data_IF_634414855752
#
_entry.id   IF_634414855752
#
_cell.length_a   1.000
_cell.length_b   1.000
_cell.length_c   1.000
_cell.angle_alpha   90.00
_cell.angle_beta   90.00
_cell.angle_gamma   90.00
#
_symmetry.space_group_name_H-M   'P 1'
#
loop_
_entity.id
_entity.type
_entity.pdbx_description
1 polymer ?
#
# COMPACT_ATOMS: atom_id res chain seq x y z
N UNK A 1 9.03 -30.47 25.27
CA UNK A 1 7.63 -31.61 25.31
C UNK A 1 6.89 -30.01 25.03
N UNK A 2 6.66 -29.18 25.64
CA UNK A 2 5.31 -28.50 25.36
C UNK A 2 5.41 -27.89 23.70
N UNK A 3 6.77 -27.68 22.52
CA UNK A 3 6.78 -27.22 21.62
C UNK A 3 6.56 -28.56 20.65
N UNK A 4 6.38 -29.60 21.21
CA UNK A 4 6.09 -30.58 20.41
C UNK A 4 4.71 -30.91 20.28
N UNK A 5 4.04 -30.80 21.38
CA UNK A 5 2.42 -30.68 21.77
C UNK A 5 1.73 -29.60 20.83
N UNK A 6 2.26 -28.21 21.03
CA UNK A 6 2.00 -27.44 20.18
C UNK A 6 1.88 -27.85 18.72
N UNK A 7 3.23 -28.05 18.39
CA UNK A 7 3.41 -28.85 16.50
C UNK A 7 2.05 -29.34 16.94
N UNK A 8 2.29 -30.88 17.03
CA UNK A 8 1.45 -31.84 16.91
C UNK A 8 -0.11 -31.15 16.59
N UNK A 9 -0.74 -30.53 17.80
CA UNK A 9 -1.97 -29.84 18.00
C UNK A 9 -2.32 -28.91 16.38
N UNK A 10 -1.08 -28.31 16.45
CA UNK A 10 -0.92 -27.47 14.74
C UNK A 10 -1.63 -28.33 13.64
N UNK A 11 -0.44 -29.68 13.65
CA UNK A 11 -0.56 -30.00 12.73
C UNK A 11 -2.06 -30.74 11.73
N UNK A 12 -2.68 -30.99 13.62
CA UNK A 12 -4.40 -31.65 13.97
C UNK A 12 -5.31 -30.85 13.20
N UNK A 13 -4.53 -29.38 13.38
CA UNK A 13 -5.53 -28.08 12.88
C UNK A 13 -5.75 -27.76 11.12
N UNK A 14 -4.14 -28.28 10.80
CA UNK A 14 -4.23 -28.37 9.37
C UNK A 14 -4.86 -29.83 8.71
N UNK A 15 -4.53 -30.81 9.47
CA UNK A 15 -5.43 -31.95 8.63
C UNK A 15 -6.66 -31.97 8.45
N UNK A 16 -7.25 -31.39 9.84
CA UNK A 16 -9.17 -30.68 9.64
C UNK A 16 -9.22 -29.73 8.90
N UNK A 17 -8.97 -28.64 8.57
CA UNK A 17 -8.88 -27.46 8.56
C UNK A 17 -9.12 -27.98 6.27
N UNK A 18 -7.32 -28.82 5.99
CA UNK A 18 -7.59 -29.13 4.52
C UNK A 18 -8.73 -30.07 4.61
N UNK A 19 -9.56 -31.23 5.00
CA UNK A 19 -10.83 -31.97 4.60
C UNK A 19 -12.00 -30.82 4.66
N UNK A 20 -11.82 -29.26 4.99
CA UNK A 20 -12.65 -28.47 5.16
C UNK A 20 -12.39 -27.43 3.48
N UNK A 21 -11.41 -27.43 3.15
CA UNK A 21 -11.13 -26.04 2.42
C UNK A 21 -11.58 -26.26 1.18
N UNK A 22 -11.78 -26.87 0.64
CA UNK A 22 -12.58 -27.21 -0.61
C UNK A 22 -14.62 -26.81 -0.45
N UNK A 23 -15.18 -27.45 0.81
CA UNK A 23 -15.77 -26.41 0.96
C UNK A 23 -16.24 -25.33 1.19
N UNK A 24 -14.92 -24.38 1.60
CA UNK A 24 -14.88 -23.28 1.68
C UNK A 24 -14.52 -22.36 0.55
N UNK A 25 -13.50 -22.88 -0.10
CA UNK A 25 -13.33 -21.77 -1.19
C UNK A 25 -13.29 -23.05 -2.13
N UNK A 26 -13.55 -22.34 -3.70
CA UNK A 26 -13.89 -22.51 -4.72
C UNK A 26 -13.11 -21.82 -5.82
N UNK A 27 -12.27 -22.49 -6.77
CA UNK A 27 -12.10 -21.51 -7.83
C UNK A 27 -12.85 -21.97 -9.03
N UNK A 28 -13.41 -20.80 -10.16
CA UNK A 28 -13.75 -20.82 -10.83
C UNK A 28 -14.06 -19.51 -12.05
N UNK A 29 -13.49 -20.00 -13.00
CA UNK A 29 -13.07 -19.26 -14.29
C UNK A 29 -11.91 -17.86 -14.16
N UNK A 30 -11.30 -18.79 -13.12
CA UNK A 30 -9.45 -17.92 -12.88
C UNK A 30 -10.00 -17.30 -11.99
N UNK A 31 -11.21 -17.03 -10.59
CA UNK A 31 -11.37 -16.60 -9.84
C UNK A 31 -11.61 -17.47 -8.21
N UNK A 32 -11.16 -17.14 -7.29
CA UNK A 32 -11.46 -17.78 -6.17
C UNK A 32 -12.56 -17.38 -5.40
N UNK A 33 -13.45 -18.26 -4.79
CA UNK A 33 -14.48 -17.74 -4.35
C UNK A 33 -14.55 -18.58 -2.87
N UNK A 34 -14.78 -17.95 -1.73
CA UNK A 34 -15.16 -18.09 -0.41
C UNK A 34 -16.62 -18.09 -0.02
N UNK A 35 -17.00 -18.77 0.44
CA UNK A 35 -18.52 -19.47 0.82
C UNK A 35 -18.81 -19.03 1.90
N UNK A 36 -19.39 -17.55 2.25
CA UNK A 36 -19.39 -17.20 3.37
C UNK A 36 -20.48 -18.22 4.51
N UNK A 37 -21.49 -18.49 3.81
CA UNK A 37 -21.92 -19.46 4.79
C UNK A 37 -21.24 -20.74 5.44
N UNK A 38 -20.22 -21.40 4.46
CA UNK A 38 -19.97 -22.47 4.61
C UNK A 38 -18.59 -21.89 5.68
N UNK A 39 -18.12 -20.99 5.59
CA UNK A 39 -16.74 -20.55 6.50
C UNK A 39 -17.56 -20.03 7.70
N UNK A 40 -18.73 -19.33 7.92
CA UNK A 40 -19.03 -18.85 9.10
C UNK A 40 -19.74 -20.09 10.12
N UNK A 41 -19.40 -21.48 9.71
CA UNK A 41 -20.09 -22.62 10.53
C UNK A 41 -18.53 -22.90 11.29
N UNK A 42 -17.63 -22.59 11.00
CA UNK A 42 -16.15 -23.40 11.61
C UNK A 42 -16.05 -22.20 12.78
N UNK A 43 -15.23 -22.60 13.73
CA UNK A 43 -14.63 -21.78 14.79
C UNK A 43 -13.58 -20.78 14.56
N UNK A 44 -13.34 -20.35 15.51
CA UNK A 44 -12.46 -18.74 14.84
C UNK A 44 -10.89 -19.27 14.99
N UNK A 45 -10.38 -20.61 15.49
CA UNK A 45 -9.28 -20.79 15.45
C UNK A 45 -9.12 -21.33 13.78
N UNK A 46 -10.29 -22.36 12.91
CA UNK A 46 -10.10 -23.25 12.26
C UNK A 46 -10.51 -22.32 10.69
N UNK A 47 -11.50 -20.96 10.95
CA UNK A 47 -11.44 -19.93 10.19
C UNK A 47 -9.96 -19.43 9.97
N UNK A 48 -9.28 -18.75 10.59
CA UNK A 48 -7.77 -18.77 11.05
C UNK A 48 -6.77 -19.92 9.84
N UNK A 49 -7.04 -21.04 10.46
CA UNK A 49 -6.12 -21.94 9.84
C UNK A 49 -6.65 -22.03 8.64
N UNK A 50 -7.79 -21.97 7.46
CA UNK A 50 -8.00 -21.72 6.55
C UNK A 50 -7.71 -20.47 6.08
N UNK A 51 -7.64 -19.43 6.19
CA UNK A 51 -7.37 -18.06 5.36
C UNK A 51 -5.61 -18.44 5.70
N UNK A 52 -5.04 -19.06 6.77
CA UNK A 52 -3.52 -19.40 6.70
C UNK A 52 -2.79 -20.23 5.35
N UNK A 53 -4.04 -21.42 5.24
CA UNK A 53 -3.48 -22.01 3.99
C UNK A 53 -4.10 -21.53 2.64
N UNK A 54 -4.95 -20.56 2.56
CA UNK A 54 -5.02 -20.08 1.39
C UNK A 54 -3.99 -19.29 1.10
N UNK A 55 -3.52 -18.51 1.92
CA UNK A 55 -1.99 -17.52 2.11
C UNK A 55 -0.83 -18.19 1.10
N UNK A 56 -1.00 -19.18 2.25
CA UNK A 56 0.02 -20.33 2.12
C UNK A 56 0.41 -20.53 0.29
N UNK A 57 -0.91 -21.14 -0.07
CA UNK A 57 -0.95 -21.63 -1.21
C UNK A 57 -0.96 -20.15 -2.84
N UNK A 58 -1.02 -19.44 -2.54
CA UNK A 58 -1.79 -18.41 -3.42
C UNK A 58 -0.50 -17.38 -3.17
N UNK A 59 -0.64 -16.97 -1.81
CA UNK A 59 0.57 -15.96 -1.71
C UNK A 59 1.72 -16.50 -0.41
N UNK A 60 2.44 -17.06 -0.74
CA UNK A 60 3.64 -17.96 0.02
C UNK A 60 4.58 -17.06 0.77
N UNK A 61 4.60 -15.63 0.11
CA UNK A 61 5.33 -14.38 0.66
C UNK A 61 4.42 -13.57 1.50
N UNK A 62 3.32 -13.82 1.94
CA UNK A 62 2.23 -13.11 2.63
C UNK A 62 2.15 -13.88 4.28
N UNK A 63 2.01 -13.37 5.23
CA UNK A 63 1.78 -13.77 6.66
C UNK A 63 0.58 -13.08 6.88
N UNK A 64 -0.34 -13.83 7.33
CA UNK A 64 -1.74 -13.77 7.23
C UNK A 64 -1.28 -12.98 9.18
N UNK A 65 -1.36 -11.72 9.44
CA UNK A 65 -1.56 -11.16 10.80
C UNK A 65 -3.12 -11.10 11.50
N UNK A 66 -2.70 -10.90 13.07
CA UNK A 66 -4.33 -10.64 13.56
C UNK A 66 -5.29 -9.64 13.03
N UNK A 67 -4.46 -8.79 12.03
CA UNK A 67 -5.12 -7.22 11.61
C UNK A 67 -5.93 -7.42 10.87
N UNK A 68 -5.37 -8.39 9.70
CA UNK A 68 -5.47 -9.01 8.53
C UNK A 68 -7.01 -9.94 8.55
N UNK A 69 -6.44 -10.72 9.24
CA UNK A 69 -7.88 -11.17 9.93
C UNK A 69 -9.00 -11.09 10.12
N UNK A 70 -8.69 -9.82 11.49
CA UNK A 70 -9.65 -8.89 11.43
C UNK A 70 -10.71 -8.62 10.39
N UNK A 71 -9.57 -7.63 9.81
CA UNK A 71 -10.37 -7.15 8.30
C UNK A 71 -11.03 -7.81 7.46
N UNK A 72 -10.32 -9.25 7.41
CA UNK A 72 -10.69 -9.85 6.60
C UNK A 72 -12.36 -10.78 7.06
N UNK A 73 -12.57 -10.70 8.15
CA UNK A 73 -13.70 -11.14 9.28
C UNK A 73 -14.73 -9.92 8.82
N UNK A 74 -14.30 -8.54 9.15
CA UNK A 74 -15.62 -8.02 8.73
C UNK A 74 -15.80 -7.44 8.03
N UNK A 75 -14.98 -7.48 6.88
CA UNK A 75 -15.24 -7.96 5.25
C UNK A 75 -16.43 -8.83 5.12
N UNK A 76 -16.06 -10.16 5.55
CA UNK A 76 -17.27 -11.28 5.79
C UNK A 76 -18.61 -11.07 6.24
N UNK A 77 -18.26 -11.01 7.67
CA UNK A 77 -19.89 -10.87 8.73
C UNK A 77 -20.14 -9.21 8.36
N UNK A 78 -19.19 -8.03 8.91
CA UNK A 78 -20.64 -6.82 9.00
C UNK A 78 -20.74 -6.02 7.73
N UNK A 79 -19.63 -5.96 6.39
CA UNK A 79 -19.69 -5.21 5.25
C UNK A 79 -20.73 -5.68 4.38
N UNK A 80 -20.78 -4.41 3.89
CA UNK A 80 -22.32 -4.51 2.77
C UNK A 80 -21.84 -5.30 1.14
N UNK A 81 -22.58 -6.22 0.56
CA UNK A 81 -22.05 -6.40 -0.81
C UNK A 81 -21.57 -5.49 -1.61
N UNK A 82 -20.32 -5.63 -2.10
CA UNK A 82 -19.44 -4.59 -2.49
C UNK A 82 -18.44 -4.09 -2.66
N UNK A 83 -18.44 -4.54 -0.93
CA UNK A 83 -17.00 -3.42 -0.23
C UNK A 83 -16.11 -4.68 -0.87
N UNK A 84 -14.94 -3.82 -0.69
CA UNK A 84 -13.66 -4.51 -1.05
C UNK A 84 -12.08 -4.42 -0.35
N UNK A 85 -11.66 -5.38 0.08
CA UNK A 85 -10.43 -5.04 0.57
C UNK A 85 -9.56 -6.19 0.07
N UNK A 86 -7.87 -5.10 0.03
CA UNK A 86 -6.67 -6.10 -0.52
C UNK A 86 -6.03 -6.55 0.46
N UNK A 87 -5.56 -7.84 0.10
CA UNK A 87 -4.79 -8.53 1.24
C UNK A 87 -3.71 -9.14 -0.07
N UNK A 88 -2.17 -9.23 0.28
CA UNK A 88 -1.29 -10.41 -0.16
C UNK A 88 -1.57 -10.56 -1.46
N UNK A 89 -1.73 -9.16 -2.13
CA UNK A 89 -2.35 -9.22 -4.00
C UNK A 89 -3.01 -9.56 -4.08
N UNK A 90 -3.96 -9.96 -3.78
CA UNK A 90 -5.42 -10.49 -3.88
C UNK A 90 -6.41 -9.39 -3.37
N UNK A 91 -7.67 -9.27 -4.18
CA UNK A 91 -8.66 -8.22 -3.80
C UNK A 91 -10.06 -9.21 -3.67
N UNK A 92 -10.19 -8.61 -2.37
CA UNK A 92 -11.32 -9.43 -1.66
C UNK A 92 -12.56 -8.52 -1.52
N UNK A 93 -13.26 -9.26 -3.10
CA UNK A 93 -14.69 -8.54 -3.19
C UNK A 93 -15.97 -9.19 -2.61
N UNK A 94 -16.64 -8.29 -1.82
CA UNK A 94 -18.05 -9.25 -0.95
C UNK A 94 -19.28 -9.01 -1.78
N UNK A 95 -19.63 -10.29 -1.80
CA UNK A 95 -20.89 -10.39 -2.53
C UNK A 95 -22.28 -10.88 -1.47
N UNK A 96 -23.39 -10.66 -2.28
CA UNK A 96 -24.22 -11.35 -1.12
C UNK A 96 -23.83 -13.06 -0.60
N UNK A 97 -23.34 -13.71 -1.43
CA UNK A 97 -23.57 -15.00 -0.73
C UNK A 97 -21.78 -15.42 -0.33
N UNK A 98 -20.73 -14.69 -1.21
CA UNK A 98 -19.49 -15.53 -1.01
C UNK A 98 -18.62 -14.18 -1.34
N UNK A 99 -17.40 -14.32 -0.70
CA UNK A 99 -16.34 -13.52 -1.23
C UNK A 99 -15.52 -13.64 -2.33
N UNK A 100 -15.77 -13.25 -3.23
CA UNK A 100 -14.83 -13.50 -4.66
C UNK A 100 -13.37 -12.92 -4.54
N UNK A 101 -12.47 -13.37 -4.59
CA UNK A 101 -11.37 -13.41 -4.45
C UNK A 101 -10.51 -13.31 -5.69
N UNK A 102 -10.22 -12.57 -6.10
CA UNK A 102 -9.15 -12.31 -7.48
C UNK A 102 -7.89 -11.21 -6.91
N UNK A 103 -7.04 -11.78 -8.47
CA UNK A 103 -5.39 -11.09 -8.18
C UNK A 103 -5.82 -9.70 -8.36
N UNK A 104 -4.81 -9.17 -7.67
CA UNK A 104 -5.27 -7.38 -7.43
C UNK A 104 -4.30 -7.07 -8.98
N UNK A 105 -4.84 -6.35 -9.94
CA UNK A 105 -4.35 -6.41 -11.33
C UNK A 105 -2.97 -5.52 -11.20
N UNK A 106 -1.69 -5.85 -10.46
CA UNK A 106 -0.66 -4.53 -10.48
C UNK A 106 -0.22 -4.69 -11.90
N UNK A 107 -0.67 -5.43 -13.12
CA UNK A 107 -0.51 -5.10 -14.11
C UNK A 107 -0.97 -3.85 -14.66
N UNK A 108 -2.02 -3.02 -14.22
CA UNK A 108 -2.48 -2.00 -14.38
C UNK A 108 -1.18 -1.13 -13.75
N UNK A 109 -0.08 -1.22 -14.05
CA UNK A 109 0.74 -0.55 -13.86
C UNK A 109 0.14 1.41 -14.09
N UNK A 110 -0.27 1.76 -12.65
CA UNK A 110 -0.86 3.19 -12.70
C UNK A 110 0.22 4.19 -13.79
N UNK A 111 -0.77 4.40 -14.82
CA UNK A 111 0.29 5.31 -15.98
C UNK A 111 1.14 6.68 -14.98
N UNK A 112 2.75 6.42 -15.47
CA UNK A 112 2.87 7.73 -15.64
C UNK A 112 2.42 8.86 -15.81
N UNK A 113 2.05 10.05 -14.66
CA UNK A 113 1.37 11.05 -15.25
C UNK A 113 2.21 12.27 -15.11
N UNK A 114 2.14 13.25 -15.79
CA UNK A 114 2.76 14.66 -15.56
C UNK A 114 1.80 15.70 -14.63
N UNK A 115 2.41 16.25 -13.37
CA UNK A 115 1.94 17.22 -12.86
C UNK A 115 2.28 18.40 -13.24
N UNK A 116 2.04 19.41 -13.92
CA UNK A 116 2.25 20.89 -14.14
C UNK A 116 2.09 21.46 -12.54
N UNK A 117 2.62 22.32 -11.99
CA UNK A 117 2.72 23.22 -11.22
C UNK A 117 1.25 24.32 -11.07
N UNK A 118 0.38 24.59 -9.92
CA UNK A 118 -0.37 25.03 -10.23
C UNK A 118 -1.82 23.64 -10.51
N UNK A 119 -1.93 22.51 -10.81
CA UNK A 119 -2.44 21.71 -10.85
C UNK A 119 -2.86 20.12 -10.15
N UNK A 120 -3.67 19.95 -10.35
CA UNK A 120 -4.50 18.14 -9.61
C UNK A 120 -4.47 17.22 -10.61
N UNK A 121 -3.41 15.86 -10.19
CA UNK A 121 -3.57 14.64 -11.14
C UNK A 121 -4.15 13.97 -10.47
N UNK A 122 -4.77 12.77 -11.11
CA UNK A 122 -5.12 11.72 -10.40
C UNK A 122 -4.22 10.30 -10.67
N UNK A 123 -3.54 9.65 -9.55
CA UNK A 123 -2.77 8.90 -9.70
C UNK A 123 -3.20 7.42 -8.57
N UNK A 124 -3.67 6.49 -9.41
CA UNK A 124 -3.92 5.49 -8.27
C UNK A 124 -5.09 6.05 -7.55
N UNK A 125 -5.13 5.26 -6.42
CA UNK A 125 -5.99 6.01 -5.28
C UNK A 125 -5.56 6.98 -5.07
N UNK A 126 -4.33 7.72 -5.55
CA UNK A 126 -3.71 9.38 -5.04
C UNK A 126 -4.78 10.54 -5.96
N UNK A 127 -5.12 11.64 -5.37
CA UNK A 127 -5.25 13.05 -6.16
C UNK A 127 -3.92 13.90 -5.50
N UNK A 128 -3.00 14.14 -5.92
CA UNK A 128 -1.66 15.06 -5.79
C UNK A 128 -2.20 16.27 -6.78
N UNK A 129 -1.82 17.57 -5.88
CA UNK A 129 -2.02 18.59 -5.97
C UNK A 129 -0.84 19.35 -5.82
N UNK A 130 -0.44 20.25 -6.97
CA UNK A 130 0.36 21.05 -6.73
C UNK A 130 0.02 22.72 -6.85
N UNK A 131 1.15 23.17 -5.85
CA UNK A 131 1.14 25.12 -5.90
C UNK A 131 2.15 25.33 -5.76
N UNK A 132 2.06 26.85 -6.61
CA UNK A 132 3.43 27.57 -6.19
C UNK A 132 3.16 28.74 -4.97
N UNK A 133 3.64 29.00 -4.33
CA UNK A 133 3.86 29.84 -2.98
C UNK A 133 4.63 30.47 -2.77
N UNK A 134 4.67 31.75 -2.23
CA UNK A 134 5.71 32.91 -1.99
C UNK A 134 6.12 32.01 -0.27
N UNK A 135 7.85 31.68 0.14
CA UNK A 135 8.11 31.11 1.31
C UNK A 135 8.17 32.31 2.36
N UNK A 136 7.05 31.76 3.59
CA UNK A 136 6.80 32.53 4.99
C UNK A 136 7.26 32.10 5.91
N UNK A 137 7.30 32.68 6.95
CA UNK A 137 7.58 31.75 7.92
C UNK A 137 6.15 30.87 8.96
N UNK A 138 5.08 31.27 8.10
CA UNK A 138 4.02 30.52 8.52
C UNK A 138 4.00 29.17 7.91
N UNK A 139 5.01 29.02 6.92
CA UNK A 139 5.07 27.84 5.82
C UNK A 139 6.01 26.95 6.75
N UNK A 140 7.24 27.70 6.92
CA UNK A 140 8.15 27.26 7.86
C UNK A 140 7.95 27.01 9.14
N UNK A 141 7.04 26.96 9.88
CA UNK A 141 6.72 26.73 11.07
C UNK A 141 5.57 25.25 10.62
N UNK A 142 5.49 24.96 9.44
CA UNK A 142 4.61 23.80 8.95
C UNK A 142 5.28 22.74 8.40
N UNK A 143 6.68 23.46 8.29
CA UNK A 143 7.35 22.59 7.72
C UNK A 143 7.33 20.72 8.47
N UNK A 144 7.32 19.64 7.67
CA UNK A 144 7.33 18.10 7.79
C UNK A 144 6.06 18.11 8.93
N UNK A 145 5.07 19.09 9.26
CA UNK A 145 4.28 18.60 10.07
C UNK A 145 3.48 17.80 10.17
N UNK A 146 2.83 17.34 8.30
CA UNK A 146 2.19 16.46 7.52
C UNK A 146 3.01 15.64 6.90
N UNK A 147 3.19 14.44 6.85
CA UNK A 147 3.77 13.73 5.43
C UNK A 147 3.08 13.72 4.44
N UNK A 148 2.01 13.91 4.55
CA UNK A 148 1.29 14.03 2.96
C UNK A 148 1.12 15.44 2.08
N UNK A 149 2.00 16.53 3.23
CA UNK A 149 2.04 17.69 3.09
C UNK A 149 3.30 18.04 2.50
N UNK A 150 3.76 18.43 1.59
CA UNK A 150 5.84 19.04 1.59
C UNK A 150 6.00 20.17 0.89
N UNK A 151 6.66 20.67 1.31
CA UNK A 151 7.18 21.93 0.17
C UNK A 151 8.84 21.69 -0.01
N UNK A 152 8.93 22.05 -1.14
CA UNK A 152 10.23 21.55 -1.70
C UNK A 152 10.69 23.72 -2.13
N UNK A 153 12.43 23.43 -2.68
CA UNK A 153 12.52 25.07 -3.22
C UNK A 153 12.09 24.72 -4.94
N UNK A 154 11.45 25.58 -4.99
CA UNK A 154 10.77 25.97 -6.19
C UNK A 154 12.35 26.22 -7.36
N UNK A 155 13.26 26.74 -6.83
CA UNK A 155 14.83 26.94 -7.87
C UNK A 155 14.96 25.51 -8.45
N UNK A 156 15.32 24.70 -7.68
CA UNK A 156 15.66 23.65 -8.74
C UNK A 156 14.97 23.11 -9.87
N UNK A 157 13.11 23.39 -9.53
CA UNK A 157 12.13 22.64 -10.10
C UNK A 157 12.30 23.33 -11.40
N UNK A 158 12.55 22.72 -12.93
CA UNK A 158 12.50 23.60 -13.75
C UNK A 158 11.73 23.00 -15.18
N UNK A 159 11.36 21.61 -14.63
CA UNK A 159 10.57 20.81 -15.72
C UNK A 159 9.14 20.70 -14.94
N UNK A 160 8.17 19.90 -15.67
CA UNK A 160 6.99 19.40 -14.96
C UNK A 160 7.11 18.02 -14.05
N UNK A 161 6.56 17.70 -13.15
CA UNK A 161 7.00 16.68 -11.95
C UNK A 161 6.50 15.79 -12.55
N UNK A 162 6.92 14.53 -12.36
CA UNK A 162 6.07 13.08 -12.98
C UNK A 162 5.84 12.64 -11.86
N UNK A 163 4.68 11.92 -11.70
CA UNK A 163 4.37 10.78 -10.71
C UNK A 163 4.20 9.61 -11.30
N UNK A 164 4.81 8.38 -10.29
CA UNK A 164 5.03 7.02 -11.04
C UNK A 164 5.11 6.13 -9.92
N UNK A 165 5.27 5.07 -10.17
CA UNK A 165 5.50 3.92 -9.29
C UNK A 165 6.76 4.12 -9.11
N UNK A 166 7.13 3.08 -8.15
CA UNK A 166 9.18 2.96 -7.75
C UNK A 166 9.38 1.95 -8.91
N UNK A 167 10.51 1.97 -8.83
CA UNK A 167 11.30 1.28 -9.92
C UNK A 167 12.48 1.00 -9.32
N UNK A 168 12.75 -0.47 -9.86
CA UNK A 168 14.39 -1.30 -9.13
C UNK A 168 15.31 -0.37 -9.71
N UNK A 169 16.28 -0.36 -8.72
CA UNK A 169 17.34 0.58 -9.03
C UNK A 169 16.81 2.31 -8.71
N UNK A 170 15.96 2.93 -8.37
CA UNK A 170 15.61 4.37 -7.76
C UNK A 170 16.00 4.34 -6.35
N UNK A 171 17.07 5.47 -6.80
CA UNK A 171 18.23 6.03 -5.40
C UNK A 171 17.13 7.63 -5.36
N UNK A 172 17.73 8.08 -4.19
CA UNK A 172 17.49 8.99 -4.05
C UNK A 172 18.28 9.63 -2.69
N UNK A 173 18.27 10.63 -2.49
CA UNK A 173 18.79 11.22 -0.94
C UNK A 173 18.07 11.78 0.12
N UNK A 174 17.45 11.05 1.38
CA UNK A 174 16.78 11.48 2.20
C UNK A 174 16.84 12.96 2.47
N UNK A 175 16.10 13.50 3.00
CA UNK A 175 15.84 15.16 3.94
C UNK A 175 16.95 14.68 5.00
N UNK A 176 17.96 15.69 4.98
CA UNK A 176 18.60 15.16 6.38
C UNK A 176 19.80 14.11 6.56
N UNK A 177 20.07 13.38 5.01
CA UNK A 177 20.84 12.81 4.78
C UNK A 177 21.88 12.93 3.71
N UNK A 178 23.24 12.78 3.62
CA UNK A 178 23.80 13.41 3.10
C UNK A 178 24.58 12.23 1.84
N UNK A 179 24.02 11.24 1.94
CA UNK A 179 24.16 9.68 1.08
C UNK A 179 22.99 9.12 -0.05
N UNK A 180 23.06 8.47 -0.67
CA UNK A 180 22.06 8.61 -1.88
C UNK A 180 21.60 6.93 -0.69
N UNK A 181 19.88 6.94 -0.98
CA UNK A 181 19.71 5.55 -0.60
C UNK A 181 18.63 4.51 -1.24
N UNK A 182 19.11 3.41 -1.82
CA UNK A 182 17.78 2.76 -2.61
C UNK A 182 16.58 2.82 -2.28
N UNK A 183 15.60 3.44 -2.96
CA UNK A 183 14.33 3.02 -2.74
C UNK A 183 13.40 1.49 -2.05
N UNK A 184 14.26 0.74 -2.69
CA UNK A 184 13.55 -0.55 -2.31
C UNK A 184 14.18 -0.94 -0.38
N UNK A 185 15.38 -0.45 -0.52
CA UNK A 185 15.68 -0.45 1.07
C UNK A 185 15.18 0.59 2.04
N UNK A 186 14.96 1.71 1.55
CA UNK A 186 14.21 2.81 1.97
C UNK A 186 12.83 2.35 2.64
N UNK A 187 12.14 1.29 1.56
CA UNK A 187 10.60 0.67 2.16
C UNK A 187 10.51 -0.66 2.71
N UNK A 188 12.01 -1.26 3.08
CA UNK A 188 12.57 -2.05 3.68
C UNK A 188 12.05 -1.48 5.04
N UNK A 189 13.62 -0.60 5.45
CA UNK A 189 13.58 0.19 7.15
C UNK A 189 12.08 0.70 7.24
N UNK A 190 11.54 1.00 6.72
CA UNK A 190 9.80 1.46 7.00
C UNK A 190 8.94 0.13 7.00
N UNK A 191 9.06 -1.03 7.02
CA UNK A 191 8.46 -1.94 7.00
C UNK A 191 7.16 -2.13 5.85
N UNK A 192 6.95 -1.08 4.83
CA UNK A 192 6.33 -1.61 3.70
C UNK A 192 5.94 -2.48 3.00
N UNK A 193 4.86 -2.79 2.86
CA UNK A 193 4.97 -4.69 2.70
C UNK A 193 4.79 -4.52 0.93
N UNK A 194 5.59 -5.43 0.55
CA UNK A 194 6.04 -5.54 -1.32
C UNK A 194 4.30 -5.46 -1.71
N UNK A 195 3.10 -5.73 -1.47
CA UNK A 195 2.20 -5.27 -2.26
C UNK A 195 2.14 -3.89 -2.26
N UNK A 196 1.91 -2.81 -0.96
CA UNK A 196 1.71 -1.58 -0.77
C UNK A 196 2.78 -0.75 -1.41
N UNK A 197 4.24 -1.10 -2.07
CA UNK A 197 5.14 -0.80 -2.70
C UNK A 197 5.07 -0.03 -3.83
N UNK A 198 3.85 -0.64 -5.05
CA UNK A 198 3.87 0.03 -5.83
C UNK A 198 2.22 0.98 -6.10
N UNK A 199 1.71 1.23 -4.89
CA UNK A 199 0.81 2.49 -4.43
C UNK A 199 1.37 3.39 -4.07
N UNK A 200 2.18 3.60 -3.44
CA UNK A 200 3.02 4.47 -3.25
C UNK A 200 3.47 5.46 -4.27
N UNK A 201 2.57 7.09 -4.65
CA UNK A 201 3.64 7.76 -5.70
C UNK A 201 5.16 8.07 -5.51
N UNK A 202 5.75 7.99 -6.16
CA UNK A 202 7.25 8.71 -6.31
C UNK A 202 7.10 9.51 -7.25
N UNK A 203 7.46 10.94 -6.71
CA UNK A 203 7.17 11.96 -7.50
C UNK A 203 8.83 12.25 -8.04
N UNK A 204 9.01 12.60 -9.21
CA UNK A 204 10.68 12.64 -9.48
C UNK A 204 10.23 14.31 -10.96
N UNK A 205 11.39 14.76 -10.76
CA UNK A 205 11.66 16.10 -11.44
C UNK A 205 13.26 15.37 -12.27
N UNK A 206 12.69 15.37 -13.88
CA UNK A 206 14.13 14.61 -14.51
C UNK A 206 14.23 13.47 -14.08
N UNK A 207 15.59 12.93 -13.56
CA UNK A 207 15.77 11.67 -13.32
C UNK A 207 15.34 11.59 -12.02
N UNK A 208 15.57 12.64 -11.30
CA UNK A 208 15.87 12.75 -9.29
C UNK A 208 14.38 12.35 -8.92
N UNK A 209 14.30 12.00 -8.12
CA UNK A 209 13.40 11.72 -6.65
C UNK A 209 12.94 13.18 -6.03
N UNK A 210 12.50 13.60 -6.01
CA UNK A 210 11.56 14.64 -5.15
C UNK A 210 10.95 14.34 -3.65
N UNK A 211 10.26 13.17 -3.64
CA UNK A 211 9.38 13.12 -2.97
C UNK A 211 8.75 11.47 -3.06
N UNK A 212 9.22 10.83 -1.90
CA UNK A 212 8.34 9.87 -1.64
C UNK A 212 6.93 9.80 -1.28
N UNK A 213 5.67 9.70 -1.84
CA UNK A 213 4.53 10.37 -1.56
C UNK A 213 4.02 9.85 -0.14
N UNK A 214 3.82 10.58 1.33
CA UNK A 214 3.41 10.23 2.24
C UNK A 214 4.66 9.74 3.17
N UNK A 215 6.09 9.99 2.82
CA UNK A 215 7.11 9.31 3.35
C UNK A 215 8.13 10.23 3.64
N UNK A 216 8.84 10.60 2.63
CA UNK A 216 10.22 11.61 2.79
C UNK A 216 10.51 12.41 1.18
N UNK A 217 11.35 13.58 1.47
CA UNK A 217 11.42 14.19 0.28
C UNK A 217 12.81 14.30 0.20
N UNK A 218 13.68 14.30 -1.15
CA UNK A 218 15.10 14.30 -1.47
C UNK A 218 15.54 15.96 -0.67
N UNK A 219 16.68 15.58 -0.13
CA UNK A 219 17.45 16.84 0.37
C UNK A 219 18.02 17.85 -0.61
N UNK A 220 18.11 17.29 -1.88
CA UNK A 220 18.66 18.39 -2.91
C UNK A 220 17.31 19.36 -3.29
N UNK A 221 16.09 19.39 -2.85
CA UNK A 221 14.88 20.03 -3.26
C UNK A 221 14.63 20.41 -1.72
N UNK A 222 15.27 20.88 -0.41
CA UNK A 222 15.12 21.14 0.90
C UNK A 222 14.55 22.74 0.62
N UNK A 223 13.92 23.24 1.37
CA UNK A 223 13.67 24.39 1.52
C UNK A 223 14.92 24.81 2.41
N UNK A 224 15.61 26.36 2.19
CA UNK A 224 16.53 26.76 3.02
C UNK A 224 16.38 28.38 3.48
N UNK A 225 17.17 28.66 4.15
CA UNK A 225 17.01 30.40 4.44
C UNK A 225 17.10 31.25 3.00
N UNK A 226 17.41 30.65 2.16
CA UNK A 226 17.69 31.65 0.83
C UNK A 226 16.29 30.92 -0.26
N UNK A 227 15.76 30.59 0.52
CA UNK A 227 14.38 30.22 -0.79
C UNK A 227 13.35 31.68 -0.54
N UNK A 228 12.41 31.69 -1.61
CA UNK A 228 12.32 32.81 -1.77
C UNK A 228 10.46 31.80 -2.19
N UNK A 229 10.58 30.90 -3.18
CA UNK A 229 9.18 30.52 -3.59
C UNK A 229 9.46 28.79 -3.38
N UNK A 230 8.37 28.21 -2.91
CA UNK A 230 7.92 27.12 -2.83
C UNK A 230 7.02 26.68 -3.89
N UNK A 231 7.00 25.12 -3.94
CA UNK A 231 6.78 24.34 -4.18
C UNK A 231 5.70 23.26 -3.30
N UNK A 232 4.51 23.95 -2.98
CA UNK A 232 3.95 22.82 -2.19
C UNK A 232 3.20 21.66 -3.05
N UNK A 233 3.63 19.93 -2.52
CA UNK A 233 2.76 18.96 -2.67
C UNK A 233 1.81 18.32 -1.99
N UNK A 234 0.61 18.28 -2.31
CA UNK A 234 -0.53 17.50 -1.43
C UNK A 234 -0.62 16.40 -1.81
N UNK A 235 -0.91 15.61 -1.01
CA UNK A 235 -1.28 14.02 -1.49
C UNK A 235 -2.60 13.81 -1.14
N UNK A 236 -3.62 13.63 -1.21
CA UNK A 236 -5.22 13.52 -1.28
C UNK A 236 -5.29 12.38 -1.12
N UNK A 237 -5.85 11.23 -0.17
CA UNK A 237 -6.62 10.42 -0.65
C UNK A 237 -8.29 10.37 -1.14
N UNK A 238 -8.41 9.61 -2.06
CA UNK A 238 -9.63 9.52 -2.50
C UNK A 238 -10.57 8.74 -1.91
N UNK A 239 -11.34 8.99 -0.64
CA UNK A 239 -12.25 8.37 0.01
C UNK A 239 -13.67 7.63 -1.68
N UNK A 240 -13.86 6.75 -1.34
CA UNK A 240 -14.65 6.09 -2.50
C UNK A 240 -15.90 6.52 -1.80
#
# INVERSE_FOLDING_TARGET
RLADIAKSAADVLQMDAKRCYTKVFRTQKGKIWLEIQAFNRYYPIRQYTLLQMFFASHAPWFTLTSVEYERILDLIQHQQPGRKFDAGKWRWTKTTRAVVITPVDTSSRTKDVTLTIGNTVSWGSWKIRSSAERYTDTIRKNLAKNPYIVYLDAGPVTKPIRVRAWKNGDRFRPYGMHQFKNVSDFFVDHKIPVTDKHTIPVLTHGRDIVWIGGMRTDDRYKVTPDTLTVIKLELITHEP
#
